data_IF_462702270404
#
_entry.id   IF_462702270404
#
_cell.length_a   1.000
_cell.length_b   1.000
_cell.length_c   1.000
_cell.angle_alpha   90.00
_cell.angle_beta   90.00
_cell.angle_gamma   90.00
#
_symmetry.space_group_name_H-M   'P 1'
#
loop_
_entity.id
_entity.type
_entity.pdbx_description
1 polymer ?
#
# COMPACT_ATOMS: atom_id res chain seq x y z
N UNK A 1 57.48 -8.52 13.64
CA UNK A 1 57.27 -10.21 14.07
C UNK A 1 55.69 -10.31 14.08
N UNK A 2 55.79 -12.10 13.96
CA UNK A 2 54.89 -12.98 13.78
C UNK A 2 53.37 -12.23 13.78
N UNK A 3 52.64 -13.12 12.64
CA UNK A 3 51.22 -13.18 12.53
C UNK A 3 50.75 -14.06 13.16
N UNK A 4 49.12 -14.35 13.52
CA UNK A 4 48.11 -15.18 13.66
C UNK A 4 47.05 -15.39 13.19
N UNK A 5 46.59 -15.80 12.14
CA UNK A 5 45.50 -16.26 11.55
C UNK A 5 44.53 -16.87 12.07
N UNK A 6 43.35 -16.83 11.71
CA UNK A 6 42.54 -17.92 12.67
C UNK A 6 41.28 -18.18 11.81
N UNK A 7 41.14 -18.75 10.43
CA UNK A 7 40.44 -19.07 9.86
C UNK A 7 39.43 -20.16 10.42
N UNK A 8 38.41 -20.21 10.56
CA UNK A 8 37.11 -21.33 10.56
C UNK A 8 36.47 -21.43 9.82
N UNK A 9 35.95 -22.24 9.06
CA UNK A 9 35.25 -22.77 7.59
C UNK A 9 34.08 -23.71 8.50
N UNK A 10 32.80 -23.42 8.03
CA UNK A 10 32.02 -24.14 8.62
C UNK A 10 30.68 -24.54 7.29
N UNK A 11 31.27 -25.60 6.46
CA UNK A 11 30.29 -26.45 5.62
C UNK A 11 29.02 -26.84 6.06
N UNK A 12 27.90 -26.99 5.72
CA UNK A 12 26.51 -27.36 5.80
C UNK A 12 25.95 -27.36 4.34
N UNK A 13 25.85 -28.32 3.62
CA UNK A 13 25.14 -29.65 3.53
C UNK A 13 24.09 -29.16 2.58
N UNK A 14 24.03 -29.63 1.06
CA UNK A 14 22.78 -29.47 0.49
C UNK A 14 21.38 -30.73 0.91
N UNK A 15 20.34 -30.51 0.24
CA UNK A 15 19.55 -31.22 -0.01
C UNK A 15 18.54 -31.01 -0.63
N UNK A 16 18.48 -31.94 -2.06
CA UNK A 16 17.75 -32.28 -3.13
C UNK A 16 16.48 -32.34 -2.60
N UNK A 17 15.12 -31.76 -3.26
CA UNK A 17 14.11 -33.02 -3.32
C UNK A 17 13.14 -32.78 -4.48
N UNK A 18 13.29 -33.43 -5.16
CA UNK A 18 12.63 -33.50 -6.46
C UNK A 18 11.23 -34.00 -5.78
N UNK A 19 10.36 -33.80 -6.45
CA UNK A 19 8.64 -34.08 -6.35
C UNK A 19 8.05 -33.45 -7.68
N UNK A 20 8.07 -34.60 -8.62
CA UNK A 20 7.43 -35.09 -9.74
C UNK A 20 6.18 -35.47 -9.68
N UNK A 21 4.99 -35.35 -9.38
CA UNK A 21 3.47 -35.87 -9.43
C UNK A 21 2.99 -35.02 -10.69
N UNK A 22 2.82 -36.36 -11.76
CA UNK A 22 2.41 -36.84 -13.22
C UNK A 22 0.77 -37.34 -12.70
N UNK A 23 -0.21 -36.71 -13.91
CA UNK A 23 -1.25 -38.11 -14.03
C UNK A 23 -2.56 -37.68 -14.07
N UNK A 24 -3.69 -37.38 -14.50
CA UNK A 24 -4.84 -37.94 -14.93
C UNK A 24 -6.17 -37.41 -14.68
N UNK A 25 -6.98 -36.92 -15.37
CA UNK A 25 -8.37 -37.77 -16.75
C UNK A 25 -9.20 -38.04 -15.54
N UNK A 26 -9.90 -37.54 -16.42
CA UNK A 26 -11.36 -38.28 -16.54
C UNK A 26 -12.62 -37.57 -16.67
N UNK A 27 -13.00 -36.68 -18.16
CA UNK A 27 -14.11 -37.38 -19.55
C UNK A 27 -15.40 -38.10 -18.49
N UNK A 28 -16.59 -37.32 -19.18
CA UNK A 28 -17.51 -38.36 -19.20
C UNK A 28 -18.92 -37.10 -18.91
N UNK A 29 -20.08 -37.25 -20.07
CA UNK A 29 -21.62 -36.73 -19.66
C UNK A 29 -21.93 -35.98 -20.52
N UNK A 30 -22.41 -36.66 -21.79
CA UNK A 30 -23.24 -36.41 -22.33
C UNK A 30 -24.67 -36.31 -22.14
N UNK A 31 -25.37 -35.28 -22.90
CA UNK A 31 -26.75 -35.10 -23.47
C UNK A 31 -27.42 -34.05 -22.89
N UNK A 32 -28.68 -33.94 -24.17
CA UNK A 32 -30.21 -33.49 -24.12
C UNK A 32 -30.59 -31.94 -24.80
N UNK A 33 -31.29 -31.98 -25.92
CA UNK A 33 -32.30 -31.29 -26.13
C UNK A 33 -32.68 -30.13 -25.59
N UNK A 34 -32.79 -29.18 -26.80
CA UNK A 34 -33.90 -28.43 -27.43
C UNK A 34 -34.90 -27.38 -26.31
N UNK A 35 -34.68 -25.95 -26.47
CA UNK A 35 -35.79 -25.58 -26.13
C UNK A 35 -35.68 -24.05 -26.57
N UNK A 36 -36.10 -23.52 -28.01
CA UNK A 36 -36.21 -22.10 -28.54
C UNK A 36 -37.08 -21.02 -28.04
N UNK A 37 -36.17 -20.06 -27.24
CA UNK A 37 -37.36 -19.26 -26.75
C UNK A 37 -37.64 -18.14 -27.77
N UNK A 38 -38.88 -18.21 -28.20
CA UNK A 38 -39.74 -17.39 -28.91
C UNK A 38 -39.46 -15.87 -28.07
N UNK A 39 -39.18 -15.02 -28.89
CA UNK A 39 -38.94 -13.43 -28.67
C UNK A 39 -40.40 -12.44 -28.53
N UNK A 40 -40.73 -11.99 -27.43
CA UNK A 40 -41.87 -10.45 -27.34
C UNK A 40 -41.32 -9.63 -27.93
N UNK A 41 -42.07 -9.02 -28.86
CA UNK A 41 -42.11 -7.87 -29.40
C UNK A 41 -41.75 -6.48 -28.57
N UNK A 42 -41.13 -5.53 -28.86
CA UNK A 42 -41.02 -4.28 -28.15
C UNK A 42 -42.73 -3.44 -27.94
N UNK A 43 -43.31 -2.78 -26.93
CA UNK A 43 -43.97 -1.56 -27.64
C UNK A 43 -43.69 -0.43 -26.21
N UNK A 44 -43.52 0.36 -26.73
CA UNK A 44 -43.23 1.86 -25.95
C UNK A 44 -43.37 2.79 -24.62
N UNK A 45 -42.38 3.28 -24.53
CA UNK A 45 -42.30 4.25 -23.43
C UNK A 45 -43.35 4.81 -22.47
N UNK A 46 -43.58 5.59 -21.83
CA UNK A 46 -43.05 6.77 -21.13
C UNK A 46 -42.08 7.63 -20.19
N UNK A 47 -41.67 8.46 -20.96
CA UNK A 47 -40.95 9.96 -19.85
C UNK A 47 -41.71 10.26 -18.56
N UNK A 48 -41.12 10.62 -17.26
CA UNK A 48 -39.94 11.56 -17.67
C UNK A 48 -40.01 11.58 -16.03
N UNK A 49 -37.97 11.46 -15.39
CA UNK A 49 -37.44 12.35 -14.35
C UNK A 49 -36.33 12.22 -14.50
N UNK A 50 -36.00 12.90 -15.64
CA UNK A 50 -34.66 13.37 -15.23
C UNK A 50 -34.57 14.27 -13.89
N UNK A 51 -34.58 13.62 -12.67
CA UNK A 51 -33.32 14.39 -11.50
C UNK A 51 -32.36 14.12 -12.05
N UNK A 52 -31.90 16.25 -12.45
CA UNK A 52 -30.72 16.33 -12.13
C UNK A 52 -29.84 15.83 -11.13
N UNK A 53 -28.92 14.76 -11.65
CA UNK A 53 -27.76 14.48 -10.54
C UNK A 53 -26.53 15.47 -10.33
N UNK A 54 -27.32 16.80 -10.36
CA UNK A 54 -26.05 17.55 -10.34
C UNK A 54 -25.40 17.42 -9.02
N UNK A 55 -23.78 16.45 -9.35
CA UNK A 55 -23.44 16.53 -7.75
C UNK A 55 -22.36 15.31 -8.09
N UNK A 56 -22.27 14.22 -9.64
CA UNK A 56 -21.28 13.63 -9.33
C UNK A 56 -19.65 14.23 -10.57
N UNK A 57 -19.39 15.08 -9.60
CA UNK A 57 -17.74 15.25 -10.39
C UNK A 57 -16.63 14.66 -9.46
N UNK A 58 -16.66 13.64 -9.92
CA UNK A 58 -15.66 12.39 -9.61
C UNK A 58 -13.96 13.14 -9.99
N UNK A 59 -14.31 14.16 -9.41
CA UNK A 59 -13.30 14.90 -9.70
C UNK A 59 -11.66 13.89 -8.55
N UNK A 60 -11.05 13.27 -8.52
CA UNK A 60 -9.87 12.42 -7.87
C UNK A 60 -9.56 13.79 -6.78
N UNK A 61 -9.75 13.73 -5.36
CA UNK A 61 -9.88 14.92 -4.94
C UNK A 61 -8.21 15.59 -5.25
N UNK A 62 -8.08 16.64 -5.66
CA UNK A 62 -6.77 17.26 -6.06
C UNK A 62 -5.59 17.25 -4.79
N UNK A 63 -4.73 16.68 -5.13
CA UNK A 63 -3.44 16.33 -4.01
C UNK A 63 -3.47 17.90 -3.57
N UNK A 64 -3.10 18.45 -2.46
CA UNK A 64 -2.88 19.49 -2.22
C UNK A 64 -1.50 19.87 -2.09
N UNK A 65 -1.39 20.58 -2.75
CA UNK A 65 0.37 21.20 -3.00
C UNK A 65 0.62 22.18 -1.88
N UNK A 66 0.27 22.47 -1.41
CA UNK A 66 0.23 23.70 -0.34
C UNK A 66 0.77 23.29 1.01
N UNK A 67 1.77 22.84 0.75
CA UNK A 67 2.04 21.79 2.34
C UNK A 67 3.74 22.27 2.67
N UNK A 68 4.51 22.15 3.61
CA UNK A 68 5.75 22.14 4.24
C UNK A 68 6.38 20.69 4.38
N UNK A 69 7.33 19.98 4.01
CA UNK A 69 7.80 19.40 5.03
C UNK A 69 8.78 19.40 5.88
N UNK A 70 8.51 19.13 6.86
CA UNK A 70 9.82 19.25 8.02
C UNK A 70 10.98 19.00 7.35
N UNK A 71 11.91 19.72 8.68
CA UNK A 71 13.46 19.41 8.43
C UNK A 71 13.87 17.98 8.68
N UNK A 72 14.85 17.19 7.60
CA UNK A 72 15.48 16.39 8.61
C UNK A 72 15.97 16.51 9.67
N UNK A 73 15.44 15.25 10.76
CA UNK A 73 16.58 15.37 12.20
C UNK A 73 17.23 14.91 12.27
N UNK A 74 18.12 14.75 11.36
CA UNK A 74 19.36 14.02 11.51
C UNK A 74 18.81 12.23 11.15
N UNK A 75 20.83 11.55 11.31
CA UNK A 75 20.66 10.65 11.18
C UNK A 75 20.11 9.32 11.94
N UNK A 76 19.45 8.36 11.46
CA UNK A 76 18.33 7.47 12.06
C UNK A 76 19.25 6.46 11.76
N UNK A 77 19.64 5.44 12.62
CA UNK A 77 20.06 4.03 12.47
C UNK A 77 18.62 3.26 12.50
N UNK A 78 19.16 1.74 11.28
CA UNK A 78 18.27 0.80 11.76
C UNK A 78 18.27 0.12 12.85
N UNK A 79 16.76 -0.38 13.22
CA UNK A 79 16.66 -1.19 13.93
C UNK A 79 17.27 -2.89 13.77
N UNK A 80 17.14 -3.36 14.62
CA UNK A 80 17.87 -4.74 14.35
C UNK A 80 16.83 -6.04 13.64
N UNK A 81 15.73 -5.07 12.93
CA UNK A 81 15.17 -6.15 11.76
C UNK A 81 15.60 -5.18 10.31
N UNK A 82 16.44 -4.26 10.39
CA UNK A 82 16.83 -3.65 9.19
C UNK A 82 15.96 -2.05 8.83
N UNK A 83 15.21 -2.02 9.65
CA UNK A 83 14.15 -0.78 9.61
C UNK A 83 14.12 0.53 10.38
N UNK A 84 14.07 1.40 9.56
CA UNK A 84 14.03 2.86 10.35
C UNK A 84 12.84 3.01 11.38
N UNK A 85 13.34 3.15 12.36
CA UNK A 85 12.58 3.69 13.50
C UNK A 85 11.80 5.25 13.33
N UNK A 86 11.24 5.43 13.41
CA UNK A 86 10.09 6.72 12.77
C UNK A 86 9.42 7.03 14.11
N UNK A 87 9.28 8.45 13.91
CA UNK A 87 7.73 9.46 14.64
C UNK A 87 6.96 9.65 13.51
N UNK A 88 5.61 9.68 13.77
CA UNK A 88 4.78 10.64 13.00
C UNK A 88 5.21 12.01 13.31
N UNK A 89 5.17 12.73 11.91
CA UNK A 89 5.57 13.73 11.51
C UNK A 89 6.90 13.93 10.98
N UNK A 90 8.06 12.91 11.07
CA UNK A 90 9.14 12.97 10.77
C UNK A 90 9.89 12.72 9.32
N UNK A 91 10.36 13.11 8.73
CA UNK A 91 10.98 13.06 7.41
C UNK A 91 11.47 11.60 6.80
N UNK A 92 11.09 11.24 6.30
CA UNK A 92 11.88 10.29 5.50
C UNK A 92 11.74 10.29 4.11
N UNK A 93 12.89 9.22 3.43
CA UNK A 93 12.65 9.47 2.25
C UNK A 93 13.36 8.23 0.92
N UNK A 94 13.23 8.27 -0.05
CA UNK A 94 13.62 7.13 -0.86
C UNK A 94 14.72 7.58 -1.68
N UNK A 95 16.12 7.33 -1.63
CA UNK A 95 17.49 7.26 -2.22
C UNK A 95 17.71 6.51 -3.24
N UNK A 96 18.46 7.02 -4.53
CA UNK A 96 19.04 6.10 -5.60
C UNK A 96 19.46 4.73 -4.87
N UNK A 97 19.03 4.20 -5.70
CA UNK A 97 20.12 2.51 -5.79
C UNK A 97 21.28 2.71 -6.48
N UNK A 98 21.92 3.72 -7.06
CA UNK A 98 22.60 3.55 -7.82
C UNK A 98 23.62 4.73 -7.03
N UNK A 99 23.07 5.56 -6.43
CA UNK A 99 23.90 6.32 -5.14
C UNK A 99 22.49 7.29 -4.22
N UNK A 100 23.08 6.46 -2.65
CA UNK A 100 22.24 6.67 -1.75
C UNK A 100 22.11 8.42 -1.28
N UNK A 101 22.94 9.25 -1.99
CA UNK A 101 22.96 10.56 -2.18
C UNK A 101 22.32 11.13 -2.37
N UNK A 102 21.82 10.69 -4.12
CA UNK A 102 20.47 10.92 -4.25
C UNK A 102 18.99 11.27 -3.93
N UNK A 103 18.74 12.34 -3.42
CA UNK A 103 17.49 11.82 -3.05
C UNK A 103 15.96 11.78 -3.83
N UNK A 104 15.50 11.00 -4.28
CA UNK A 104 14.37 10.34 -4.65
C UNK A 104 12.92 11.55 -4.42
N UNK A 105 12.73 10.65 -3.22
CA UNK A 105 11.53 10.97 -2.63
C UNK A 105 11.65 11.34 -1.07
N UNK A 106 10.97 12.46 -0.76
CA UNK A 106 10.86 12.70 0.70
C UNK A 106 9.16 12.31 1.14
N UNK A 107 9.30 11.98 1.92
CA UNK A 107 7.77 11.69 2.93
C UNK A 107 7.67 11.81 3.90
N UNK A 108 6.33 12.24 4.59
CA UNK A 108 6.34 12.13 6.34
C UNK A 108 4.79 11.25 6.37
N UNK A 109 4.82 10.10 7.28
CA UNK A 109 3.26 9.46 7.75
C UNK A 109 2.83 10.75 8.58
N UNK A 110 2.21 11.89 8.25
CA UNK A 110 1.83 13.03 8.78
C UNK A 110 0.84 12.45 10.31
N UNK A 111 -0.34 11.90 10.29
CA UNK A 111 -1.18 11.04 10.95
C UNK A 111 -1.44 9.91 10.72
N UNK A 112 -1.33 9.01 11.76
CA UNK A 112 -2.38 7.72 11.84
C UNK A 112 -3.34 7.63 13.19
N UNK A 113 -4.73 7.07 12.12
CA UNK A 113 -6.29 7.41 12.95
C UNK A 113 -6.49 5.96 12.75
N UNK A 114 -6.47 5.58 13.75
CA UNK A 114 -7.23 4.05 13.87
C UNK A 114 -8.19 3.85 14.66
N UNK A 115 -9.20 3.00 13.94
CA UNK A 115 -10.59 3.26 13.86
C UNK A 115 -11.70 4.27 13.64
N UNK A 116 -10.81 4.32 12.27
CA UNK A 116 -11.06 5.81 11.24
C UNK A 116 -12.55 5.21 10.82
N UNK A 117 -13.54 6.35 10.62
CA UNK A 117 -14.68 6.41 10.13
C UNK A 117 -14.82 7.01 8.69
N UNK A 118 -15.15 6.09 7.78
CA UNK A 118 -14.92 6.68 6.10
C UNK A 118 -15.90 7.69 5.80
N UNK A 119 -15.29 9.00 5.52
CA UNK A 119 -16.09 10.04 5.06
C UNK A 119 -16.67 10.04 3.88
N UNK A 120 -17.50 9.06 3.92
CA UNK A 120 -18.41 8.86 1.84
C UNK A 120 -19.51 8.59 2.20
N UNK A 121 -20.15 8.89 1.46
CA UNK A 121 -22.33 8.59 1.85
C UNK A 121 -21.94 7.18 1.94
N UNK A 122 -22.70 6.71 2.68
CA UNK A 122 -23.28 5.09 3.27
C UNK A 122 -22.15 4.52 4.32
N UNK A 123 -22.93 3.41 4.82
CA UNK A 123 -21.63 2.36 5.68
C UNK A 123 -21.15 1.71 5.29
N UNK A 124 -19.26 2.43 5.25
CA UNK A 124 -18.20 1.16 4.80
C UNK A 124 -18.00 0.50 5.74
N UNK A 125 -18.17 -0.88 6.19
CA UNK A 125 -17.99 -2.04 6.91
C UNK A 125 -16.32 -2.44 6.79
N UNK A 126 -15.26 -2.58 7.77
CA UNK A 126 -13.99 -2.75 7.46
C UNK A 126 -14.04 -4.80 7.59
N UNK A 127 -13.54 -5.18 6.36
CA UNK A 127 -13.48 -6.48 5.93
C UNK A 127 -12.79 -7.48 7.74
N UNK A 128 -11.54 -6.59 8.43
CA UNK A 128 -10.94 -6.95 9.17
C UNK A 128 -11.05 -6.79 10.68
N UNK A 129 -11.97 -5.80 11.00
CA UNK A 129 -12.47 -5.36 11.94
C UNK A 129 -12.05 -3.91 12.40
N UNK A 130 -10.54 -3.35 11.88
CA UNK A 130 -10.80 -2.21 12.01
C UNK A 130 -10.32 -1.15 10.59
N UNK A 131 -10.99 0.06 10.47
CA UNK A 131 -10.05 0.88 9.66
C UNK A 131 -8.49 1.56 10.16
N UNK A 132 -7.95 1.63 9.55
CA UNK A 132 -6.21 2.40 9.89
C UNK A 132 -6.41 3.60 8.77
N UNK A 133 -6.24 4.67 8.99
CA UNK A 133 -6.14 5.94 8.08
C UNK A 133 -4.41 6.61 8.36
N UNK A 134 -3.62 6.29 7.43
CA UNK A 134 -2.54 6.70 6.97
C UNK A 134 -2.45 8.13 6.59
N UNK A 135 -2.13 9.18 6.85
CA UNK A 135 -1.83 10.60 6.44
C UNK A 135 -0.91 10.67 5.94
N UNK A 136 -0.43 10.99 3.97
CA UNK A 136 0.77 10.77 3.73
C UNK A 136 1.15 12.35 3.17
N UNK A 137 2.18 12.85 3.27
CA UNK A 137 2.27 14.03 2.74
C UNK A 137 4.29 14.06 1.97
N UNK A 138 3.70 13.69 0.48
CA UNK A 138 4.55 13.18 -0.04
C UNK A 138 5.26 14.55 -1.37
N UNK A 139 6.71 14.36 -1.14
CA UNK A 139 7.50 15.34 -2.59
C UNK A 139 8.30 14.61 -3.19
N UNK A 140 8.33 14.66 -4.47
CA UNK A 140 9.01 13.84 -5.51
C UNK A 140 10.09 14.93 -6.05
N UNK A 141 11.46 14.30 -5.94
CA UNK A 141 12.35 15.44 -6.40
C UNK A 141 12.72 15.60 -8.06
N UNK A 142 13.10 16.31 -8.50
CA UNK A 142 13.31 16.18 -10.12
C UNK A 142 14.35 14.87 -10.79
N UNK A 143 15.27 14.87 -9.73
CA UNK A 143 15.81 13.14 -9.66
C UNK A 143 15.29 11.93 -9.85
N UNK A 144 13.73 11.94 -9.57
CA UNK A 144 13.21 11.11 -9.81
C UNK A 144 13.00 10.50 -11.72
N UNK A 145 13.09 11.71 -12.08
CA UNK A 145 12.51 11.37 -13.81
C UNK A 145 14.13 10.78 -14.15
N UNK A 146 15.04 10.36 -13.47
CA UNK A 146 16.41 9.70 -14.09
C UNK A 146 16.41 8.16 -13.48
N UNK A 147 15.07 7.87 -12.59
CA UNK A 147 15.25 6.37 -12.22
C UNK A 147 14.30 5.85 -13.33
N UNK A 148 14.98 4.28 -13.09
CA UNK A 148 14.15 2.93 -13.49
C UNK A 148 12.90 3.34 -14.04
N UNK A 149 12.01 3.46 -12.86
CA UNK A 149 10.47 4.07 -13.13
C UNK A 149 9.96 5.50 -12.50
N UNK A 150 9.96 6.28 -13.05
CA UNK A 150 9.86 7.74 -13.65
C UNK A 150 8.65 8.42 -12.59
N UNK A 151 8.41 7.86 -11.75
CA UNK A 151 6.71 7.78 -10.73
C UNK A 151 7.04 7.40 -9.36
N UNK A 152 6.60 7.54 -8.25
CA UNK A 152 6.35 6.85 -7.22
C UNK A 152 5.02 7.23 -6.99
N UNK A 153 4.59 5.65 -6.54
CA UNK A 153 3.39 5.03 -6.05
C UNK A 153 3.87 4.11 -4.65
N UNK A 154 2.69 4.65 -3.72
CA UNK A 154 2.51 3.68 -2.53
C UNK A 154 1.03 3.26 -2.45
N UNK A 155 0.91 2.18 -1.85
CA UNK A 155 -0.65 1.67 -1.57
C UNK A 155 -0.73 0.90 -0.72
N UNK A 156 -1.59 0.21 0.24
CA UNK A 156 -1.92 -0.77 1.22
C UNK A 156 -0.96 -1.72 1.23
N UNK A 157 -1.00 -1.98 -0.40
CA UNK A 157 -0.05 -3.83 -0.63
C UNK A 157 1.08 -3.30 -0.14
N UNK A 158 1.99 -2.20 0.13
CA UNK A 158 3.49 -1.89 0.45
C UNK A 158 3.49 -1.96 1.74
N UNK A 159 2.63 -1.69 2.98
CA UNK A 159 2.44 -1.53 4.06
C UNK A 159 2.02 -3.10 4.90
N UNK A 160 2.67 -3.51 5.71
CA UNK A 160 2.11 -4.58 6.51
C UNK A 160 1.99 -4.09 8.06
N UNK A 161 1.56 -4.70 8.79
CA UNK A 161 1.09 -4.65 10.48
C UNK A 161 2.03 -5.79 11.11
N UNK A 162 2.22 -5.37 12.50
CA UNK A 162 2.93 -5.92 13.44
C UNK A 162 2.77 -5.91 14.67
N UNK A 163 1.61 -6.76 14.82
CA UNK A 163 0.36 -7.22 16.53
C UNK A 163 1.61 -6.75 17.68
N UNK A 164 0.51 -6.14 19.08
CA UNK A 164 1.19 -5.83 19.81
C UNK A 164 1.82 -7.27 20.75
N UNK A 165 1.87 -8.59 19.81
CA UNK A 165 2.56 -9.67 20.26
C UNK A 165 3.83 -9.53 19.35
N UNK A 166 4.49 -8.63 18.53
CA UNK A 166 5.02 -8.78 17.59
C UNK A 166 5.70 -9.48 16.72
N UNK A 167 3.81 -10.20 16.30
CA UNK A 167 4.31 -10.87 15.22
C UNK A 167 3.84 -10.12 13.82
N UNK A 168 4.34 -10.55 12.90
CA UNK A 168 3.41 -10.13 11.63
C UNK A 168 2.15 -10.52 11.66
N UNK A 169 1.12 -9.58 11.00
CA UNK A 169 0.06 -9.67 10.63
C UNK A 169 -0.54 -10.07 9.47
N UNK A 170 -1.36 -11.16 9.10
CA UNK A 170 -1.00 -12.43 8.06
C UNK A 170 -2.37 -11.87 6.97
N UNK A 171 -3.42 -11.47 7.70
CA UNK A 171 -4.71 -10.64 7.23
C UNK A 171 -4.37 -9.64 5.93
N UNK A 172 -5.01 -9.57 4.43
CA UNK A 172 -5.11 -8.51 4.15
C UNK A 172 -5.12 -7.34 4.27
N UNK A 173 -4.52 -5.97 4.18
CA UNK A 173 -4.79 -4.95 4.82
C UNK A 173 -5.17 -4.16 3.56
N UNK A 174 -4.98 -3.99 2.10
CA UNK A 174 -5.57 -4.07 1.09
C UNK A 174 -6.98 -4.89 0.67
N UNK A 175 -8.05 -4.24 1.14
CA UNK A 175 -9.45 -4.93 0.87
C UNK A 175 -10.00 -4.18 -0.23
N UNK A 176 -10.81 -4.26 -0.41
CA UNK A 176 -12.26 -3.51 -1.25
C UNK A 176 -12.98 -2.35 -0.50
N UNK A 177 -13.43 -3.06 1.26
CA UNK A 177 -13.86 -1.95 1.96
C UNK A 177 -12.98 -1.19 2.26
N UNK A 178 -11.25 -1.09 2.38
CA UNK A 178 -10.73 0.19 2.28
C UNK A 178 -10.48 0.50 1.30
N UNK A 179 -10.57 0.26 -0.15
CA UNK A 179 -10.72 1.32 -0.77
C UNK A 179 -11.75 2.07 -0.86
N UNK A 180 -13.20 1.69 -0.72
CA UNK A 180 -13.81 1.93 -1.13
C UNK A 180 -14.32 3.49 0.32
N UNK A 181 -13.65 3.28 1.16
CA UNK A 181 -13.36 4.40 1.59
C UNK A 181 -12.79 5.80 1.39
N UNK A 182 -12.03 5.75 0.40
CA UNK A 182 -11.46 6.49 -0.56
C UNK A 182 -12.02 7.34 -2.07
N UNK A 183 -13.28 6.55 -1.80
CA UNK A 183 -14.13 7.22 -3.07
C UNK A 183 -14.53 8.65 -3.19
N UNK A 184 -14.42 9.57 -2.15
CA UNK A 184 -14.58 10.55 -1.64
C UNK A 184 -13.30 11.31 -2.33
N UNK A 185 -12.79 10.60 -3.11
CA UNK A 185 -11.14 11.44 -3.88
C UNK A 185 -10.38 11.84 -3.14
N UNK A 186 -10.02 11.30 -1.33
CA UNK A 186 -8.95 12.02 -0.64
C UNK A 186 -7.72 11.21 -0.76
N UNK A 187 -7.53 9.76 -1.65
CA UNK A 187 -7.10 9.12 -2.07
C UNK A 187 -5.46 9.32 -2.57
N UNK A 188 -4.17 9.12 -1.91
CA UNK A 188 -3.19 9.02 -3.22
C UNK A 188 -3.27 8.75 -4.08
N UNK A 189 -2.88 9.17 -5.42
CA UNK A 189 -2.85 8.70 -6.93
C UNK A 189 -1.89 7.58 -7.11
N UNK A 190 -1.98 6.69 -7.85
CA UNK A 190 -1.46 5.85 -8.08
C UNK A 190 0.26 5.99 -8.26
N UNK A 191 0.02 7.12 -9.38
CA UNK A 191 1.77 7.37 -9.71
C UNK A 191 1.74 8.92 -9.86
N UNK A 192 3.19 9.19 -9.09
CA UNK A 192 3.69 10.91 -8.50
C UNK A 192 4.34 11.06 -9.34
N UNK A 193 4.50 11.42 -10.37
CA UNK A 193 5.61 12.25 -11.12
C UNK A 193 7.01 13.06 -10.74
N UNK A 194 7.85 13.58 -11.17
CA UNK A 194 8.18 14.16 -10.66
C UNK A 194 8.45 15.33 -10.21
N UNK A 195 9.38 15.77 -9.38
CA UNK A 195 8.61 17.35 -9.09
C UNK A 195 7.37 17.83 -8.38
N UNK A 196 6.82 17.19 -8.06
CA UNK A 196 5.32 17.05 -7.23
C UNK A 196 5.29 17.32 -6.12
N UNK A 197 4.31 17.62 -5.40
CA UNK A 197 4.03 17.62 -3.96
C UNK A 197 2.40 17.29 -3.51
N UNK A 198 2.51 16.39 -2.68
CA UNK A 198 0.90 15.58 -2.88
C UNK A 198 1.01 15.18 -1.40
N UNK A 199 -0.51 15.60 -0.85
CA UNK A 199 -0.79 15.43 0.22
C UNK A 199 -2.19 14.06 0.05
N UNK A 200 -2.40 13.14 0.89
CA UNK A 200 -3.84 12.39 0.94
C UNK A 200 -3.07 10.82 1.75
N UNK A 201 -4.44 10.04 1.70
CA UNK A 201 -4.92 9.69 2.72
C UNK A 201 -4.70 7.79 1.83
N UNK A 202 -4.37 6.63 2.87
CA UNK A 202 -4.11 5.65 2.70
C UNK A 202 -4.57 4.51 3.32
N UNK A 203 -6.22 4.13 3.36
CA UNK A 203 -6.76 3.44 4.79
C UNK A 203 -6.44 1.88 4.25
N UNK A 204 -5.88 1.26 5.46
CA UNK A 204 -5.35 -0.12 6.07
C UNK A 204 -6.77 -0.65 6.33
N UNK A 205 -7.11 -1.84 5.90
CA UNK A 205 -7.83 -3.09 6.69
C UNK A 205 -7.38 -3.89 7.88
N UNK A 206 -7.49 -3.53 9.08
CA UNK A 206 -6.64 -4.64 9.93
C UNK A 206 -7.19 -5.25 10.76
N UNK A 207 -7.13 -6.23 11.14
CA UNK A 207 -7.41 -7.10 12.53
C UNK A 207 -6.88 -6.43 14.10
N UNK A 208 -5.92 -5.69 13.71
CA UNK A 208 -5.44 -5.06 15.06
C UNK A 208 -5.17 -3.76 15.14
N UNK A 209 -5.52 -2.87 16.49
CA UNK A 209 -5.47 -1.47 16.83
C UNK A 209 -4.23 -1.37 17.62
N UNK A 210 -3.21 -1.79 17.82
CA UNK A 210 -2.01 -1.58 18.17
C UNK A 210 -0.91 -2.55 18.01
N UNK A 211 0.25 -2.06 17.81
CA UNK A 211 1.82 -2.77 17.59
C UNK A 211 2.26 -1.70 16.45
N UNK A 212 2.54 -2.07 15.36
CA UNK A 212 3.93 -1.04 14.51
C UNK A 212 3.50 -1.12 13.26
N UNK A 213 3.63 0.06 12.53
CA UNK A 213 2.98 0.13 10.78
C UNK A 213 4.57 0.46 10.35
N UNK A 214 4.57 -0.83 8.79
CA UNK A 214 5.91 -1.49 8.33
C UNK A 214 5.75 -1.02 7.35
N UNK A 215 6.42 0.29 6.75
CA UNK A 215 6.67 0.52 5.13
C UNK A 215 7.65 -0.37 4.33
N UNK A 216 7.71 -0.99 3.89
CA UNK A 216 8.64 -2.06 2.99
C UNK A 216 8.88 -1.52 1.63
N UNK A 217 9.86 -1.00 1.09
CA UNK A 217 10.04 -0.74 0.11
C UNK A 217 10.72 -1.85 -1.26
N UNK A 218 9.82 -2.38 -2.07
CA UNK A 218 10.64 -4.01 -2.10
C UNK A 218 11.18 -3.50 -3.40
N UNK A 219 11.13 -2.52 -3.86
CA UNK A 219 11.60 -1.48 -5.07
C UNK A 219 13.00 -0.70 -5.17
N UNK A 220 13.16 -0.53 -3.82
CA UNK A 220 14.59 1.06 -3.17
C UNK A 220 15.27 -0.08 -2.73
N UNK A 221 16.47 0.53 -2.47
CA UNK A 221 17.80 -0.20 -1.80
C UNK A 221 17.92 0.44 -0.79
N UNK A 222 17.22 0.16 0.44
CA UNK A 222 17.60 0.94 1.79
C UNK A 222 17.07 0.03 3.04
N UNK A 223 16.94 0.31 3.82
CA UNK A 223 16.04 0.32 5.43
C UNK A 223 14.80 0.59 4.98
N UNK A 224 13.67 -0.26 5.57
CA UNK A 224 12.43 0.21 5.29
C UNK A 224 12.23 0.82 6.96
N UNK A 225 10.46 1.59 6.68
CA UNK A 225 10.41 2.19 7.72
C UNK A 225 9.78 1.47 8.53
N UNK A 226 9.50 2.05 10.06
CA UNK A 226 8.57 1.68 11.09
C UNK A 226 8.23 2.68 12.06
N UNK A 227 6.91 2.47 12.29
CA UNK A 227 6.17 3.42 13.40
C UNK A 227 5.15 2.34 14.20
N UNK A 228 5.19 3.11 15.64
CA UNK A 228 4.71 3.03 16.03
C UNK A 228 3.06 3.27 16.09
N UNK A 229 1.78 2.36 16.16
CA UNK A 229 0.81 2.56 15.86
C UNK A 229 0.18 3.58 17.25
N UNK A 230 -0.35 5.04 17.18
CA UNK A 230 -1.04 5.65 18.00
C UNK A 230 -1.94 4.81 19.37
N UNK A 231 -2.20 4.80 20.85
CA UNK A 231 -2.72 4.34 21.26
C UNK A 231 -3.73 4.78 21.12
N UNK A 232 -4.68 4.24 21.51
CA UNK A 232 -6.69 4.63 21.21
C UNK A 232 -7.07 5.68 22.27
#
# INVERSE_FOLDING_TARGET
>A
MRRVATTARSLWMASLLLVALMLSACTGGSGISGDTPTAPSYDSSPSSSTRDRQGTDNSPATPQTDFKLPASSGTVSPNADGLLQKKLGELAGVVSKDDSTVRLVNFVVASIKVDYHCEVPGEVKPANGHFIAVELWIETTAALSNSKDPYFGVSAKDFDLQGPDGKKVTASLDTRSAHACLDNGLGLPAKIAPSQKIKGLLVLDSPVTSGALILSQKNTDGPGWIWQLPAK
#
